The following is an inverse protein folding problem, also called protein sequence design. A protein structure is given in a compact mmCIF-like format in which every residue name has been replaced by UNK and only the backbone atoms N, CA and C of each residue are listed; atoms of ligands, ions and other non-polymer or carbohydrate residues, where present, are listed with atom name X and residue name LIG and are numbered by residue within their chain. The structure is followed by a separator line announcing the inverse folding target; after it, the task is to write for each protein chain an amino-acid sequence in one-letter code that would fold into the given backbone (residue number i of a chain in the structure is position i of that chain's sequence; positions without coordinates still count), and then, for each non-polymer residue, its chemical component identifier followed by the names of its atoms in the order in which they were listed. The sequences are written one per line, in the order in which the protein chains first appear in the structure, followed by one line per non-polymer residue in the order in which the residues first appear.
data_IF_389561798881
#
_entry.id   IF_389561798881
#
_cell.length_a   1.000
_cell.length_b   1.000
_cell.length_c   1.000
_cell.angle_alpha   90.00
_cell.angle_beta   90.00
_cell.angle_gamma   90.00
#
_symmetry.space_group_name_H-M   'P 1'
#
loop_
_entity.id
_entity.type
_entity.pdbx_description
1 polymer ?
#
# COMPACT_ATOMS: atom_id res chain seq x y z
N UNK A 1 -38.00 -4.43 -30.17
CA UNK A 1 -37.41 -5.29 -30.05
C UNK A 1 -35.78 -5.39 -30.00
N UNK A 2 -35.20 -6.22 -29.24
CA UNK A 2 -33.95 -5.86 -28.78
C UNK A 2 -32.57 -5.89 -29.69
N UNK A 3 -32.06 -6.06 -30.40
CA UNK A 3 -30.79 -6.05 -31.24
C UNK A 3 -29.61 -6.12 -31.09
N UNK A 4 -29.40 -7.12 -30.55
CA UNK A 4 -28.14 -7.74 -30.08
C UNK A 4 -26.66 -7.29 -30.73
N UNK A 5 -27.10 -7.10 -32.25
CA UNK A 5 -25.92 -6.36 -33.11
C UNK A 5 -25.59 -4.72 -33.51
N UNK A 6 -26.80 -3.96 -33.04
CA UNK A 6 -26.36 -2.55 -33.19
C UNK A 6 -26.22 -2.13 -31.61
N UNK A 7 -26.75 -2.74 -30.94
CA UNK A 7 -26.02 -2.57 -29.54
C UNK A 7 -24.27 -2.44 -29.38
N UNK A 8 -23.95 -3.78 -30.20
CA UNK A 8 -22.54 -4.23 -30.16
C UNK A 8 -22.03 -3.20 -31.27
N UNK A 9 -22.22 -2.67 -32.26
CA UNK A 9 -22.19 -1.62 -32.99
C UNK A 9 -21.76 -0.27 -32.51
N UNK A 10 -22.75 0.25 -31.55
CA UNK A 10 -22.70 1.50 -30.99
C UNK A 10 -21.91 1.17 -29.67
N UNK A 11 -22.15 0.09 -29.24
CA UNK A 11 -20.69 0.23 -27.91
C UNK A 11 -19.66 0.10 -28.31
N UNK A 12 -19.11 -0.83 -29.44
CA UNK A 12 -17.50 -0.59 -30.28
C UNK A 12 -17.19 0.63 -30.62
N UNK A 13 -17.78 1.88 -31.59
CA UNK A 13 -17.76 2.85 -32.05
C UNK A 13 -17.39 3.85 -31.45
N UNK A 14 -18.70 4.27 -30.67
CA UNK A 14 -19.19 4.89 -29.44
C UNK A 14 -18.01 4.88 -28.63
N UNK A 15 -19.05 5.25 -27.32
CA UNK A 15 -18.21 5.03 -25.87
C UNK A 15 -18.81 4.17 -24.86
N UNK A 16 -17.91 3.04 -24.58
CA UNK A 16 -18.25 1.99 -23.24
C UNK A 16 -17.53 2.36 -22.27
N UNK A 17 -18.19 2.47 -20.96
CA UNK A 17 -17.80 2.95 -19.97
C UNK A 17 -17.00 2.02 -19.22
N UNK A 18 -17.43 0.39 -19.86
CA UNK A 18 -16.56 -0.49 -18.76
C UNK A 18 -15.35 -1.28 -19.73
N UNK A 19 -15.23 -0.60 -21.26
CA UNK A 19 -14.46 -0.63 -21.79
C UNK A 19 -12.84 -0.22 -21.67
N UNK A 20 -11.48 -0.65 -20.91
CA UNK A 20 -10.41 -0.35 -21.01
C UNK A 20 -9.39 -0.99 -22.37
N UNK A 21 -8.97 0.57 -22.68
CA UNK A 21 -8.28 0.25 -23.90
C UNK A 21 -6.38 0.31 -23.39
N UNK A 22 -5.91 -0.88 -23.51
CA UNK A 22 -4.58 -1.32 -23.40
C UNK A 22 -3.64 -1.54 -24.48
N UNK A 23 -2.60 -1.09 -24.15
CA UNK A 23 -1.31 -1.98 -25.45
C UNK A 23 -1.72 -3.15 -26.22
N UNK A 24 -1.71 -3.82 -25.16
CA UNK A 24 -1.89 -5.25 -25.30
C UNK A 24 -3.44 -5.76 -26.07
N UNK A 25 -4.22 -4.83 -25.81
CA UNK A 25 -5.47 -5.12 -26.18
C UNK A 25 -7.04 -4.75 -25.46
N UNK A 26 -8.39 -4.76 -25.78
CA UNK A 26 -9.24 -4.03 -25.23
C UNK A 26 -10.20 -5.04 -24.10
N UNK A 27 -10.12 -4.99 -22.96
CA UNK A 27 -10.36 -5.32 -21.24
C UNK A 27 -12.02 -4.23 -21.34
N UNK A 28 -12.83 -5.47 -20.69
CA UNK A 28 -13.84 -5.14 -19.92
C UNK A 28 -14.10 -5.07 -19.05
N UNK A 29 -14.02 -3.71 -17.75
CA UNK A 29 -14.02 -3.63 -16.52
C UNK A 29 -15.53 -4.94 -15.52
N UNK A 30 -16.95 -4.54 -16.27
CA UNK A 30 -17.71 -5.23 -15.99
C UNK A 30 -17.58 -6.45 -15.63
N UNK A 31 -18.30 -6.78 -14.12
CA UNK A 31 -18.29 -7.47 -13.76
C UNK A 31 -18.93 -9.21 -14.05
N UNK A 32 -19.96 -8.56 -15.21
CA UNK A 32 -20.73 -9.71 -15.74
C UNK A 32 -19.99 -10.54 -17.08
N UNK A 33 -18.62 -9.85 -16.93
CA UNK A 33 -18.28 -10.58 -18.19
C UNK A 33 -17.77 -11.35 -17.34
N UNK A 34 -17.52 -13.03 -18.65
CA UNK A 34 -17.33 -14.51 -18.56
C UNK A 34 -15.47 -13.90 -18.47
N UNK A 35 -15.21 -13.33 -19.31
CA UNK A 35 -13.95 -13.67 -19.96
C UNK A 35 -12.60 -12.36 -19.50
N UNK A 36 -13.27 -11.53 -19.25
CA UNK A 36 -12.42 -9.70 -19.16
C UNK A 36 -12.33 -9.31 -20.78
N UNK A 37 -12.48 -9.71 -21.49
CA UNK A 37 -12.10 -9.15 -22.85
C UNK A 37 -13.28 -8.46 -23.46
N UNK A 38 -12.91 -7.42 -24.07
CA UNK A 38 -13.87 -6.51 -24.54
C UNK A 38 -13.91 -6.74 -26.19
N UNK A 39 -15.10 -8.12 -26.00
CA UNK A 39 -15.51 -8.89 -27.44
C UNK A 39 -16.55 -8.83 -28.09
N UNK A 40 -17.12 -8.98 -29.05
CA UNK A 40 -18.82 -9.15 -29.42
C UNK A 40 -19.48 -10.51 -28.85
N UNK A 41 -18.84 -11.04 -28.87
CA UNK A 41 -18.94 -12.66 -28.06
C UNK A 41 -19.19 -12.71 -26.35
N UNK A 42 -18.08 -11.87 -25.84
CA UNK A 42 -17.97 -11.88 -24.68
C UNK A 42 -18.86 -10.48 -23.83
N UNK A 43 -19.35 -9.35 -24.24
CA UNK A 43 -19.72 -8.47 -23.78
C UNK A 43 -21.25 -9.15 -23.28
N UNK A 44 -21.06 -8.96 -21.72
CA UNK A 44 -22.68 -8.81 -20.98
C UNK A 44 -23.51 -7.80 -21.54
N UNK A 45 -23.40 -7.07 -22.06
CA UNK A 45 -24.57 -5.63 -22.22
C UNK A 45 -24.97 -6.02 -23.78
N UNK A 46 -24.29 -6.12 -25.26
CA UNK A 46 -24.46 -6.50 -26.29
C UNK A 46 -25.46 -7.50 -26.52
N UNK A 47 -25.02 -8.71 -25.35
CA UNK A 47 -25.90 -10.06 -25.70
C UNK A 47 -26.86 -10.45 -24.77
N UNK A 48 -28.24 -10.26 -25.45
CA UNK A 48 -29.09 -10.31 -24.51
C UNK A 48 -29.43 -11.44 -23.43
N UNK A 49 -29.39 -12.93 -24.62
CA UNK A 49 -28.35 -14.59 -24.05
C UNK A 49 -27.01 -14.39 -23.30
N UNK A 50 -26.98 -14.81 -22.13
CA UNK A 50 -25.63 -14.49 -21.66
C UNK A 50 -25.65 -15.13 -20.24
N UNK A 51 -24.19 -15.83 -19.56
CA UNK A 51 -24.70 -16.17 -18.66
C UNK A 51 -23.11 -16.08 -17.70
N UNK A 52 -22.98 -15.82 -16.15
CA UNK A 52 -21.39 -15.76 -15.71
C UNK A 52 -21.80 -16.20 -14.47
N UNK A 53 -20.09 -16.93 -13.66
CA UNK A 53 -20.32 -16.95 -12.58
C UNK A 53 -19.71 -15.39 -11.46
N UNK A 54 -20.86 -15.38 -10.42
CA UNK A 54 -19.89 -14.43 -9.64
C UNK A 54 -20.04 -15.35 -8.30
N UNK A 55 -19.29 -14.53 -7.53
CA UNK A 55 -18.83 -15.01 -5.91
C UNK A 55 -19.53 -14.03 -4.80
N UNK A 56 -20.52 -14.29 -4.02
CA UNK A 56 -21.31 -13.87 -3.18
C UNK A 56 -21.22 -14.26 -1.77
N UNK A 57 -20.16 -13.36 -0.71
CA UNK A 57 -19.86 -14.31 0.67
C UNK A 57 -19.07 -15.61 0.83
N UNK A 58 -18.44 -15.89 -0.16
CA UNK A 58 -18.11 -17.47 0.12
C UNK A 58 -18.97 -18.39 -0.66
N UNK A 59 -20.02 -17.91 -1.46
CA UNK A 59 -21.15 -19.12 -2.53
C UNK A 59 -20.68 -18.37 -3.46
N UNK A 60 -20.59 -19.79 -5.00
CA UNK A 60 -20.91 -18.73 -6.20
C UNK A 60 -22.21 -19.33 -6.73
N UNK A 61 -22.84 -17.87 -7.24
CA UNK A 61 -23.92 -18.43 -8.11
C UNK A 61 -23.83 -18.20 -9.31
N UNK A 62 -24.31 -18.65 -10.59
CA UNK A 62 -24.37 -18.92 -11.45
C UNK A 62 -25.66 -17.65 -12.30
N UNK A 63 -25.29 -16.64 -12.55
CA UNK A 63 -26.45 -15.44 -13.85
C UNK A 63 -26.54 -15.78 -14.35
N UNK A 64 -27.96 -15.87 -14.81
CA UNK A 64 -28.07 -16.23 -16.43
C UNK A 64 -29.20 -14.98 -16.72
N UNK A 65 -28.94 -14.57 -17.74
CA UNK A 65 -29.63 -12.96 -18.78
C UNK A 65 -30.27 -13.85 -19.70
N UNK A 66 -31.28 -13.81 -19.41
CA UNK A 66 -32.80 -14.22 -20.72
C UNK A 66 -33.10 -12.92 -21.52
N UNK A 67 -34.23 -13.26 -22.71
CA UNK A 67 -34.02 -12.19 -23.59
C UNK A 67 -35.19 -11.45 -23.19
N UNK A 68 -36.64 -12.00 -22.35
CA UNK A 68 -37.51 -11.96 -21.85
C UNK A 68 -37.90 -11.17 -20.76
N UNK A 69 -36.82 -10.96 -20.16
CA UNK A 69 -36.34 -10.52 -18.67
C UNK A 69 -35.78 -8.59 -19.66
N UNK A 70 -35.31 -8.54 -20.24
CA UNK A 70 -34.25 -7.36 -20.76
C UNK A 70 -35.09 -5.77 -20.80
N UNK A 71 -36.83 -6.33 -20.98
CA UNK A 71 -37.59 -5.08 -20.25
C UNK A 71 -37.51 -4.32 -18.60
N UNK A 72 -37.38 -5.40 -18.13
CA UNK A 72 -37.20 -4.95 -16.32
C UNK A 72 -35.37 -5.43 -16.22
N UNK A 73 -34.86 -3.92 -15.95
CA UNK A 73 -33.31 -4.12 -15.46
C UNK A 73 -32.99 -4.71 -14.21
N UNK A 74 -34.12 -4.20 -13.28
CA UNK A 74 -34.01 -4.90 -11.73
C UNK A 74 -34.09 -6.44 -11.61
N UNK A 75 -34.50 -7.07 -12.75
CA UNK A 75 -34.85 -8.19 -12.57
C UNK A 75 -34.06 -9.21 -13.91
N UNK A 76 -33.04 -8.36 -14.15
CA UNK A 76 -32.65 -8.96 -15.89
C UNK A 76 -31.63 -10.46 -15.45
N UNK A 77 -31.38 -10.64 -14.10
CA UNK A 77 -30.42 -11.50 -14.04
C UNK A 77 -31.04 -12.21 -12.84
N UNK A 78 -31.43 -13.73 -13.48
CA UNK A 78 -31.53 -14.80 -12.81
C UNK A 78 -30.24 -15.46 -12.16
N UNK A 79 -30.55 -15.76 -10.62
CA UNK A 79 -29.58 -16.08 -10.25
C UNK A 79 -29.79 -17.78 -9.24
N UNK A 80 -28.56 -18.57 -9.04
CA UNK A 80 -28.70 -20.14 -9.28
C UNK A 80 -27.80 -20.36 -8.68
N UNK A 81 -27.95 -20.58 -7.13
CA UNK A 81 -26.75 -20.92 -5.72
C UNK A 81 -26.27 -22.17 -6.72
N UNK A 82 -24.88 -22.59 -6.34
CA UNK A 82 -24.09 -23.51 -7.04
C UNK A 82 -23.29 -24.11 -5.90
N UNK A 83 -23.27 -25.73 -5.54
CA UNK A 83 -22.49 -26.04 -4.21
C UNK A 83 -21.08 -25.96 -4.50
N UNK A 84 -21.19 -26.31 -2.73
CA UNK A 84 -19.02 -26.12 -2.51
C UNK A 84 -18.66 -27.42 -3.33
N UNK A 85 -19.24 -28.42 -3.78
CA UNK A 85 -18.74 -29.45 -4.38
C UNK A 85 -18.81 -29.31 -6.19
N UNK A 86 -17.53 -29.21 -6.48
CA UNK A 86 -17.18 -28.78 -8.40
C UNK A 86 -17.77 -29.37 -9.16
N UNK A 87 -17.80 -31.02 -9.15
CA UNK A 87 -18.68 -31.77 -9.87
C UNK A 87 -19.69 -31.83 -10.09
N UNK A 88 -20.81 -31.90 -8.88
CA UNK A 88 -21.79 -31.15 -8.56
C UNK A 88 -22.62 -30.11 -9.35
N UNK A 89 -21.39 -28.66 -9.35
CA UNK A 89 -21.77 -27.75 -9.63
C UNK A 89 -21.34 -27.59 -11.21
N UNK A 90 -20.38 -28.22 -12.04
CA UNK A 90 -20.61 -28.35 -13.32
C UNK A 90 -21.90 -29.00 -13.72
N UNK A 91 -22.18 -30.26 -13.20
CA UNK A 91 -23.78 -31.00 -13.54
C UNK A 91 -24.65 -30.00 -13.34
N UNK A 92 -25.08 -29.09 -12.33
CA UNK A 92 -25.68 -27.89 -12.25
C UNK A 92 -25.57 -26.93 -13.37
N UNK A 93 -24.34 -26.27 -14.24
CA UNK A 93 -24.08 -25.51 -14.86
C UNK A 93 -24.46 -26.08 -16.23
N UNK A 94 -23.97 -27.43 -16.66
CA UNK A 94 -24.92 -28.38 -17.55
C UNK A 94 -26.19 -27.96 -18.11
N UNK A 95 -27.15 -28.55 -16.64
CA UNK A 95 -28.36 -28.36 -16.82
C UNK A 95 -29.08 -27.32 -17.22
N UNK A 96 -28.58 -26.41 -16.25
CA UNK A 96 -29.20 -25.12 -16.82
C UNK A 96 -28.97 -24.66 -18.40
N UNK A 97 -27.13 -24.88 -18.95
CA UNK A 97 -26.72 -24.24 -19.79
C UNK A 97 -26.96 -25.19 -21.35
N UNK A 98 -27.68 -26.03 -21.58
CA UNK A 98 -27.58 -27.19 -22.29
C UNK A 98 -28.15 -25.90 -23.33
N UNK A 99 -29.22 -25.21 -23.65
CA UNK A 99 -29.56 -24.42 -24.75
C UNK A 99 -28.76 -23.63 -25.43
N UNK A 100 -27.65 -22.61 -24.82
CA UNK A 100 -26.77 -21.61 -24.58
C UNK A 100 -25.64 -22.09 -25.63
N UNK A 101 -25.17 -21.25 -26.57
CA UNK A 101 -23.40 -21.52 -27.38
C UNK A 101 -22.77 -22.14 -26.08
N UNK A 102 -22.14 -23.50 -26.83
CA UNK A 102 -21.26 -24.11 -26.26
C UNK A 102 -20.06 -23.13 -25.66
N UNK A 103 -19.26 -22.21 -26.89
CA UNK A 103 -18.42 -21.09 -26.26
C UNK A 103 -19.18 -20.68 -25.04
N UNK A 104 -19.79 -20.43 -24.45
CA UNK A 104 -20.15 -19.55 -22.93
C UNK A 104 -20.16 -20.71 -22.65
N UNK A 105 -20.84 -21.50 -22.48
CA UNK A 105 -20.80 -22.86 -22.00
C UNK A 105 -19.18 -23.35 -21.00
N UNK A 106 -18.58 -23.22 -22.14
CA UNK A 106 -16.82 -23.46 -21.81
C UNK A 106 -16.42 -22.52 -21.36
N UNK A 107 -16.44 -21.44 -21.42
CA UNK A 107 -15.59 -20.09 -20.65
C UNK A 107 -16.57 -20.16 -19.19
N UNK A 108 -17.55 -20.37 -19.13
CA UNK A 108 -18.56 -20.38 -17.71
C UNK A 108 -17.67 -21.15 -16.96
N UNK A 109 -17.76 -22.23 -17.50
CA UNK A 109 -17.20 -24.00 -16.80
C UNK A 109 -15.67 -23.17 -16.58
N UNK A 110 -14.57 -22.59 -17.01
CA UNK A 110 -13.44 -22.06 -16.76
C UNK A 110 -13.20 -21.12 -16.01
N UNK A 111 -14.14 -20.15 -16.15
CA UNK A 111 -14.15 -19.35 -15.01
C UNK A 111 -14.69 -20.19 -13.68
N UNK A 112 -15.43 -20.75 -13.29
CA UNK A 112 -15.70 -21.52 -12.25
C UNK A 112 -14.32 -22.18 -11.87
N UNK A 113 -13.83 -23.02 -12.49
CA UNK A 113 -12.65 -23.35 -12.55
C UNK A 113 -11.79 -22.28 -11.98
N UNK A 114 -11.09 -21.39 -12.82
CA UNK A 114 -10.09 -20.12 -12.07
C UNK A 114 -10.73 -19.39 -10.82
N UNK A 115 -11.98 -19.49 -10.41
CA UNK A 115 -12.29 -18.75 -9.64
C UNK A 115 -12.73 -19.92 -8.09
N UNK A 116 -12.56 -20.92 -8.19
CA UNK A 116 -12.23 -22.05 -7.78
C UNK A 116 -10.99 -22.43 -6.61
N UNK A 117 -10.34 -21.86 -8.08
CA UNK A 117 -8.45 -21.82 -7.71
C UNK A 117 -8.07 -20.74 -6.99
N UNK A 118 -8.72 -19.63 -7.44
CA UNK A 118 -8.56 -18.29 -6.84
C UNK A 118 -9.12 -18.64 -5.02
N UNK A 119 -9.94 -19.26 -4.54
CA UNK A 119 -10.07 -19.35 -3.83
C UNK A 119 -9.31 -20.24 -2.46
N UNK A 120 -8.86 -21.22 -3.33
CA UNK A 120 -7.78 -22.11 -2.74
C UNK A 120 -6.30 -21.38 -2.52
N UNK A 121 -6.05 -21.17 -3.19
CA UNK A 121 -5.04 -19.89 -3.06
C UNK A 121 -4.90 -18.86 -2.29
N UNK A 122 -6.16 -18.56 -1.92
CA UNK A 122 -7.01 -17.24 -0.96
C UNK A 122 -6.26 -17.70 0.55
N UNK A 123 -7.23 -18.93 0.31
CA UNK A 123 -6.72 -19.66 1.57
C UNK A 123 -5.68 -20.40 2.00
N UNK A 124 -4.75 -20.61 1.25
CA UNK A 124 -3.75 -21.14 1.15
C UNK A 124 -2.73 -19.95 1.77
N UNK A 125 -3.36 -18.61 1.34
CA UNK A 125 -2.67 -17.55 1.68
C UNK A 125 -2.82 -16.78 3.00
N UNK A 126 -3.75 -17.02 3.28
CA UNK A 126 -4.50 -16.43 4.75
C UNK A 126 -3.87 -17.72 6.01
N UNK A 127 -3.53 -19.05 5.63
CA UNK A 127 -2.68 -19.06 6.30
C UNK A 127 -1.51 -19.12 6.23
N UNK A 128 -0.62 -18.86 5.36
CA UNK A 128 0.52 -18.44 5.13
C UNK A 128 1.07 -17.31 6.09
N UNK A 129 1.73 -17.17 7.10
CA UNK A 129 2.45 -15.93 7.53
C UNK A 129 3.02 -15.20 7.11
N UNK A 130 3.40 -14.17 6.76
CA UNK A 130 3.94 -13.36 5.55
C UNK A 130 3.49 -11.76 6.72
N UNK A 131 5.26 -11.39 6.43
CA UNK A 131 5.38 -10.00 6.90
C UNK A 131 4.77 -9.15 6.06
N UNK A 132 4.24 -8.53 6.88
CA UNK A 132 3.11 -7.28 6.59
C UNK A 132 4.24 -6.12 5.81
N UNK A 133 3.78 -5.47 5.05
CA UNK A 133 4.71 -4.78 4.42
C UNK A 133 3.60 -3.09 4.80
N UNK A 134 4.49 -2.67 5.70
CA UNK A 134 4.50 -1.61 6.26
C UNK A 134 4.89 -0.13 5.78
N UNK A 135 3.79 0.70 5.16
CA UNK A 135 4.42 1.97 4.66
C UNK A 135 4.47 3.10 5.38
N UNK A 136 5.93 3.46 6.14
CA UNK A 136 6.40 4.28 6.81
C UNK A 136 6.23 5.85 5.88
N UNK A 137 5.67 6.51 6.64
CA UNK A 137 5.28 7.78 6.11
C UNK A 137 6.51 8.61 5.47
N UNK A 138 6.81 9.16 4.56
CA UNK A 138 7.97 9.72 3.73
C UNK A 138 8.14 11.41 4.92
N UNK A 139 7.81 11.89 5.30
CA UNK A 139 8.08 12.90 6.52
C UNK A 139 8.60 12.49 7.31
N UNK A 140 8.96 11.37 7.95
CA UNK A 140 9.45 11.00 9.61
C UNK A 140 10.96 9.85 8.93
N UNK A 141 10.40 9.14 7.42
CA UNK A 141 11.91 9.19 7.42
C UNK A 141 12.93 10.40 7.29
N UNK A 142 12.74 11.33 6.16
CA UNK A 142 13.41 12.31 6.73
C UNK A 142 14.22 12.70 7.67
N UNK A 143 12.61 13.16 8.28
CA UNK A 143 13.11 13.75 9.64
C UNK A 143 13.77 12.58 10.71
N UNK A 144 13.83 11.66 10.59
CA UNK A 144 14.91 10.45 11.07
C UNK A 144 16.29 10.72 10.62
N UNK A 145 16.31 10.62 9.64
CA UNK A 145 17.41 11.13 8.29
C UNK A 145 18.54 12.08 8.66
N UNK A 146 18.30 13.46 9.06
CA UNK A 146 18.35 14.74 9.31
C UNK A 146 18.79 14.66 10.81
N UNK A 147 17.70 13.58 11.80
CA UNK A 147 18.36 13.59 13.11
C UNK A 147 19.28 12.61 13.20
N UNK A 148 19.70 11.64 12.44
CA UNK A 148 20.98 10.71 12.12
C UNK A 148 21.43 11.30 12.18
N UNK A 149 21.79 12.59 11.14
CA UNK A 149 23.10 12.97 10.56
C UNK A 149 23.75 14.20 11.65
N UNK A 150 22.66 14.56 12.34
CA UNK A 150 22.82 15.77 13.39
C UNK A 150 23.66 15.16 14.63
N UNK A 151 23.24 13.32 14.92
CA UNK A 151 23.31 13.09 16.42
C UNK A 151 24.99 12.76 15.60
N UNK A 152 25.01 12.02 14.64
CA UNK A 152 26.42 11.51 14.37
C UNK A 152 27.47 12.86 14.21
N UNK A 153 27.07 14.04 13.93
CA UNK A 153 27.87 15.09 13.99
C UNK A 153 28.13 15.84 15.26
N UNK A 154 27.11 15.18 16.31
CA UNK A 154 27.42 15.78 17.62
C UNK A 154 28.21 14.69 18.59
N UNK A 155 28.08 13.59 17.89
CA UNK A 155 28.95 12.72 18.62
C UNK A 155 30.05 12.89 18.46
N UNK A 156 30.75 13.42 17.68
CA UNK A 156 31.97 13.34 17.36
C UNK A 156 33.24 11.87 17.32
N UNK A 157 32.52 11.17 17.08
CA UNK A 157 32.88 9.38 17.67
C UNK A 157 34.37 9.14 17.52
N UNK A 158 34.97 10.17 16.99
CA UNK A 158 36.64 9.51 16.39
C UNK A 158 37.26 9.83 17.96
N UNK A 159 36.88 11.42 18.30
CA UNK A 159 37.14 11.80 19.43
C UNK A 159 37.41 11.27 20.96
N UNK A 160 35.89 10.72 20.91
CA UNK A 160 35.55 9.78 21.60
C UNK A 160 36.30 8.35 21.72
N UNK A 161 36.61 7.86 20.66
CA UNK A 161 37.57 6.42 20.34
C UNK A 161 39.11 6.98 20.76
N UNK A 162 39.68 7.95 20.37
CA UNK A 162 41.02 8.47 21.05
C UNK A 162 40.86 8.34 22.32
N UNK A 163 40.13 9.69 22.97
CA UNK A 163 40.28 9.16 24.09
C UNK A 163 40.29 7.99 25.05
N UNK A 164 39.36 6.98 24.59
CA UNK A 164 38.82 5.76 24.88
C UNK A 164 40.48 4.58 24.98
N UNK A 165 40.95 4.98 23.57
CA UNK A 165 42.43 4.20 22.72
C UNK A 165 43.31 4.89 23.81
N UNK A 166 43.39 6.19 24.37
CA UNK A 166 44.71 6.63 25.42
C UNK A 166 44.24 5.90 26.58
N UNK A 167 43.24 6.17 27.10
CA UNK A 167 43.30 5.21 28.30
C UNK A 167 42.88 3.88 28.48
N UNK A 168 42.93 3.27 27.32
CA UNK A 168 42.94 1.65 27.47
C UNK A 168 44.86 1.71 27.45
N UNK A 169 45.19 2.38 26.73
CA UNK A 169 46.85 2.68 26.57
C UNK A 169 47.17 2.63 27.85
N UNK A 170 46.79 3.95 28.59
CA UNK A 170 47.89 4.62 29.78
C UNK A 170 47.10 2.98 30.77
N UNK A 171 46.20 2.39 30.67
CA UNK A 171 45.74 1.38 31.66
C UNK A 171 46.90 -0.02 31.36
N UNK A 172 47.25 0.09 30.33
CA UNK A 172 48.42 -1.18 29.79
C UNK A 172 47.17 -2.37 29.72
N UNK A 173 46.15 -2.53 28.76
CA UNK A 173 45.06 -3.60 28.70
C UNK A 173 46.18 -3.82 27.14
N UNK A 174 46.62 -3.25 26.50
CA UNK A 174 47.62 -3.92 24.99
C UNK A 174 48.85 -4.57 25.84
N UNK A 175 49.29 -6.11 25.96
CA UNK A 175 50.38 -6.25 26.63
C UNK A 175 52.14 -5.63 26.13
N UNK A 176 53.14 -5.49 26.91
CA UNK A 176 54.52 -5.68 26.20
C UNK A 176 54.82 -5.35 25.12
N UNK A 177 54.34 -5.66 24.02
CA UNK A 177 54.83 -6.22 22.87
C UNK A 177 54.84 -4.77 21.95
N UNK A 178 54.86 -3.64 22.18
CA UNK A 178 54.76 -2.80 20.48
C UNK A 178 55.84 -2.00 20.61
N UNK A 179 56.89 -1.88 19.10
CA UNK A 179 57.75 -0.69 19.30
C UNK A 179 57.30 0.83 18.76
N UNK A 180 56.57 1.25 19.72
CA UNK A 180 56.57 2.42 19.41
C UNK A 180 57.28 3.64 19.35
N UNK A 181 57.16 4.19 18.23
CA UNK A 181 58.10 5.53 18.00
C UNK A 181 58.06 6.67 19.10
N UNK A 182 59.38 6.76 20.42
CA UNK A 182 58.98 7.18 21.75
C UNK A 182 58.46 9.02 21.51
N UNK A 183 59.22 9.42 20.81
CA UNK A 183 59.06 10.71 20.04
C UNK A 183 57.37 10.70 19.67
N UNK A 184 56.79 9.91 18.92
CA UNK A 184 55.25 10.49 18.51
C UNK A 184 54.46 10.18 19.98
N UNK A 185 55.18 9.30 20.95
CA UNK A 185 54.18 9.35 22.20
C UNK A 185 54.47 9.99 22.82
N UNK A 186 55.26 10.66 23.28
CA UNK A 186 55.56 11.66 24.05
C UNK A 186 55.01 13.35 23.47
N UNK A 187 55.02 13.50 22.28
CA UNK A 187 54.19 14.57 21.42
C UNK A 187 52.83 14.75 21.66
N UNK A 188 52.11 13.29 21.80
CA UNK A 188 50.64 12.86 21.91
C UNK A 188 50.38 13.41 23.37
N UNK A 189 51.24 12.82 23.70
CA UNK A 189 50.97 12.90 25.25
C UNK A 189 51.02 14.39 26.27
N UNK A 190 51.81 15.56 25.77
CA UNK A 190 52.25 16.78 25.93
C UNK A 190 51.45 17.76 25.01
N UNK A 191 50.64 17.45 23.91
CA UNK A 191 49.10 17.71 22.92
C UNK A 191 48.68 17.48 24.19
N UNK A 192 47.94 16.15 24.19
CA UNK A 192 46.76 16.41 25.33
C UNK A 192 47.01 16.85 26.71
N UNK A 193 47.80 17.01 27.68
CA UNK A 193 48.20 17.49 28.49
C UNK A 193 47.76 19.16 28.25
N UNK A 194 48.26 19.70 27.24
CA UNK A 194 48.08 20.92 27.13
C UNK A 194 46.31 21.48 26.28
N UNK A 195 46.10 20.24 25.56
CA UNK A 195 44.48 20.54 25.41
C UNK A 195 43.75 20.30 26.62
N UNK A 196 44.15 19.84 27.75
CA UNK A 196 43.21 19.46 28.65
C UNK A 196 43.32 21.09 29.79
N UNK A 197 44.67 21.79 29.74
CA UNK A 197 44.70 23.12 30.16
C UNK A 197 43.66 24.03 28.98
N UNK A 198 43.33 24.04 28.06
CA UNK A 198 42.61 24.94 27.62
C UNK A 198 41.19 24.71 27.61
N UNK A 199 40.79 23.46 27.57
CA UNK A 199 39.24 23.05 27.69
C UNK A 199 38.97 23.33 29.24
N UNK A 200 39.89 24.04 29.86
CA UNK A 200 39.07 24.19 31.17
C UNK A 200 38.55 25.96 31.42
N UNK A 201 39.52 26.46 30.52
CA UNK A 201 38.90 28.09 30.52
C UNK A 201 37.64 28.40 29.10
N UNK A 202 37.90 27.68 28.46
CA UNK A 202 36.63 27.68 27.64
C UNK A 202 35.59 26.66 27.48
N UNK A 203 34.76 26.37 28.19
CA UNK A 203 33.37 25.95 27.76
C UNK A 203 32.86 26.10 26.71
N UNK A 204 32.91 24.96 25.75
CA UNK A 204 32.31 25.10 24.55
C UNK A 204 30.59 25.30 24.51
N UNK A 205 30.94 27.21 24.83
CA UNK A 205 29.59 27.47 23.87
C UNK A 205 29.13 26.77 22.87
N UNK A 206 27.99 25.89 23.28
CA UNK A 206 27.49 25.33 22.04
C UNK A 206 26.87 26.52 21.20
N UNK A 207 27.86 27.26 20.34
CA UNK A 207 26.76 28.51 19.29
C UNK A 207 26.20 27.02 18.90
N UNK A 208 24.98 27.54 19.24
CA UNK A 208 23.60 26.82 18.42
C UNK A 208 23.92 27.60 17.05
N UNK A 209 23.93 26.88 16.04
CA UNK A 209 24.42 27.89 14.48
C UNK A 209 23.14 27.92 14.13
N UNK A 210 22.37 29.31 14.57
CA UNK A 210 21.02 29.46 14.00
C UNK A 210 20.68 29.53 12.91
N UNK A 211 21.55 29.40 11.77
CA UNK A 211 21.61 29.10 10.33
C UNK A 211 20.72 28.14 9.78
N UNK A 212 20.64 26.65 11.04
CA UNK A 212 20.26 25.14 11.00
C UNK A 212 18.18 25.51 11.39
N UNK A 213 18.27 26.51 12.15
CA UNK A 213 16.69 26.43 12.97
C UNK A 213 16.03 27.24 11.92
N UNK A 214 16.54 28.29 11.54
CA UNK A 214 15.78 28.54 10.18
C UNK A 214 15.35 27.80 9.23
N UNK A 215 16.64 26.80 8.77
CA UNK A 215 16.34 25.57 7.48
C UNK A 215 14.82 24.50 8.18
N UNK A 216 14.68 24.50 9.19
CA UNK A 216 14.10 23.90 9.95
C UNK A 216 12.22 24.01 9.82
N UNK A 217 12.44 25.42 9.90
CA UNK A 217 10.72 26.22 9.46
C UNK A 217 10.96 26.54 7.95
N UNK A 218 11.64 26.93 7.44
CA UNK A 218 11.53 27.44 5.85
C UNK A 218 11.22 26.03 4.59
N UNK A 219 11.90 25.25 5.36
CA UNK A 219 11.20 23.56 4.55
C UNK A 219 10.30 23.16 4.86
N UNK A 220 9.10 23.19 5.89
CA UNK A 220 7.94 22.81 6.12
C UNK A 220 7.14 23.89 5.58
N UNK A 221 7.02 25.19 5.18
CA UNK A 221 6.39 25.97 4.47
C UNK A 221 6.61 25.57 3.14
N UNK A 222 7.93 25.44 2.78
CA UNK A 222 7.56 25.10 0.93
C UNK A 222 6.77 24.44 0.24
N UNK A 223 6.35 23.06 1.35
CA UNK A 223 5.56 22.36 0.36
C UNK A 223 3.72 22.56 1.04
N UNK A 224 3.70 24.03 1.84
CA UNK A 224 2.38 24.13 1.52
C UNK A 224 1.94 25.38 0.28
N UNK A 225 2.91 25.52 -0.17
CA UNK A 225 2.87 26.94 -1.70
C UNK A 225 2.76 26.41 -2.72
N UNK A 226 2.29 25.18 -3.19
CA UNK A 226 1.76 24.54 -4.22
C UNK A 226 0.51 24.61 -5.03
N UNK A 227 -0.31 25.58 -4.17
CA UNK A 227 -1.77 25.92 -4.94
C UNK A 227 -1.91 26.87 -5.67
N UNK A 228 -2.00 26.88 -7.08
CA UNK A 228 -2.59 27.77 -8.02
C UNK A 228 -1.84 29.02 -8.22
N UNK A 229 -1.01 29.11 -8.75
CA UNK A 229 -0.44 30.20 -10.13
C UNK A 229 -1.37 29.84 -11.12
N UNK A 230 -2.56 30.26 -11.49
CA UNK A 230 -3.57 30.04 -12.37
C UNK A 230 -2.91 31.34 -13.75
N UNK A 231 -1.67 30.69 -14.72
CA UNK A 231 -1.62 32.29 -15.39
C UNK A 231 -2.80 32.59 -16.16
N UNK A 232 -2.99 33.84 -16.46
CA UNK A 232 -3.89 34.65 -16.81
C UNK A 232 -3.55 35.42 -18.16
N UNK A 233 -3.10 35.24 -18.87
CA UNK A 233 -3.21 35.50 -20.56
C UNK A 233 -3.02 34.54 -21.63
N UNK A 234 -3.91 34.94 -23.18
CA UNK A 234 -3.75 34.67 -24.16
C UNK A 234 -5.15 32.77 -24.54
N UNK A 235 -6.36 33.15 -24.48
CA UNK A 235 -7.14 33.52 -26.05
C UNK A 235 -8.20 33.83 -25.90
N UNK A 236 -9.22 34.48 -26.77
CA UNK A 236 -10.62 34.68 -27.13
C UNK A 236 -11.42 33.50 -27.39
N UNK A 237 -12.55 33.74 -26.94
CA UNK A 237 -13.78 33.56 -27.79
C UNK A 237 -14.95 33.27 -27.83
N UNK A 238 -16.23 34.19 -27.68
CA UNK A 238 -17.15 33.90 -27.82
C UNK A 238 -18.62 33.06 -27.07
N UNK A 239 -19.18 33.97 -27.05
CA UNK A 239 -20.65 34.33 -26.62
C UNK A 239 -21.39 33.43 -25.61
N UNK A 240 -22.22 34.17 -25.00
CA UNK A 240 -23.95 33.74 -24.86
C UNK A 240 -24.76 33.39 -23.71
N UNK A 241 -25.08 34.29 -22.93
CA UNK A 241 -26.50 34.88 -22.18
C UNK A 241 -27.70 33.55 -21.37
N UNK A 242 -27.52 33.89 -20.53
CA UNK A 242 -28.83 34.35 -19.80
C UNK A 242 -29.07 34.72 -18.33
N UNK A 243 -29.60 35.51 -17.95
CA UNK A 243 -29.64 36.18 -16.42
C UNK A 243 -31.15 35.36 -15.93
N UNK A 244 -31.56 35.19 -14.99
CA UNK A 244 -32.19 35.44 -14.41
C UNK A 244 -32.47 34.40 -12.36
N UNK A 245 -32.59 35.53 -11.86
CA UNK A 245 -32.71 35.56 -10.35
C UNK A 245 -33.98 35.27 -9.85
N UNK A 246 -34.30 34.54 -8.94
CA UNK A 246 -35.68 34.59 -8.04
C UNK A 246 -35.74 33.62 -6.78
N UNK A 247 -35.56 34.64 -5.59
CA UNK A 247 -35.54 33.58 -4.32
C UNK A 247 -37.37 33.87 -3.97
N UNK A 248 -37.84 32.67 -3.57
CA UNK A 248 -38.63 32.47 -2.35
C UNK A 248 -38.15 32.03 -1.28
N UNK A 249 -38.52 32.37 -0.36
CA UNK A 249 -38.80 32.20 1.26
C UNK A 249 -40.24 31.73 2.03
N UNK A 250 -39.39 30.89 3.04
CA UNK A 250 -40.01 30.35 4.49
C UNK A 250 -41.81 29.09 4.19
N UNK A 251 -42.02 28.89 5.06
CA UNK A 251 -41.35 28.16 6.79
C UNK A 251 -41.26 26.76 7.13
N UNK A 252 -40.37 26.60 8.51
CA UNK A 252 -40.87 25.72 9.63
C UNK A 252 -40.93 24.13 9.69
N UNK A 253 -40.28 23.48 9.87
CA UNK A 253 -40.76 22.70 11.36
C UNK A 253 -39.92 22.07 12.09
N UNK A 254 -39.67 22.35 13.12
CA UNK A 254 -38.36 22.34 14.45
C UNK A 254 -38.62 20.33 14.81
N UNK A 255 -37.88 19.22 15.33
CA UNK A 255 -37.80 18.39 15.49
C UNK A 255 -36.33 18.06 16.61
N UNK A 256 -36.39 18.13 17.63
CA UNK A 256 -35.34 17.63 18.48
C UNK A 256 -35.26 16.10 18.61
N UNK A 257 -33.77 16.14 18.86
CA UNK A 257 -33.07 14.92 19.12
C UNK A 257 -31.80 15.07 19.74
N UNK A 258 -31.87 14.72 20.95
CA UNK A 258 -30.56 14.57 21.93
C UNK A 258 -29.64 13.40 22.22
N UNK A 259 -28.94 13.38 22.49
CA UNK A 259 -27.64 12.28 23.27
C UNK A 259 -26.78 11.40 21.65
N UNK A 260 -25.83 11.98 21.29
CA UNK A 260 -24.67 10.77 21.29
C UNK A 260 -23.26 11.66 21.92
N UNK A 261 -23.34 12.76 22.61
CA UNK A 261 -22.00 13.36 23.30
C UNK A 261 -21.41 12.75 24.47
N UNK A 262 -22.23 11.83 25.07
CA UNK A 262 -21.95 10.91 26.78
C UNK A 262 -21.43 9.89 26.68
N UNK A 263 -21.02 8.93 25.03
CA UNK A 263 -20.95 7.59 24.98
C UNK A 263 -19.30 8.22 24.63
N UNK A 264 -18.65 8.96 24.24
CA UNK A 264 -17.16 9.09 23.76
C UNK A 264 -16.60 9.33 24.71
N UNK A 265 -16.83 10.05 25.93
CA UNK A 265 -16.31 10.01 27.20
C UNK A 265 -15.31 9.22 28.03
N UNK A 266 -16.39 8.12 28.27
CA UNK A 266 -16.38 6.86 28.91
C UNK A 266 -15.16 6.18 27.78
N UNK A 267 -15.05 6.15 26.92
CA UNK A 267 -13.96 4.70 26.58
C UNK A 267 -12.77 5.47 26.39
N UNK A 268 -12.88 6.76 26.56
CA UNK A 268 -11.11 7.40 26.28
C UNK A 268 -10.59 7.60 27.60
N UNK A 269 -11.67 7.54 29.02
CA UNK A 269 -10.78 7.03 30.46
C UNK A 269 -10.57 5.74 30.44
N UNK A 270 -10.73 4.34 29.95
CA UNK A 270 -10.59 3.62 30.08
C UNK A 270 -9.27 2.51 29.34
N UNK A 271 -8.87 3.59 28.29
CA UNK A 271 -7.69 3.78 27.77
C UNK A 271 -6.33 3.93 28.03
N UNK A 272 -6.45 4.95 29.02
CA UNK A 272 -5.32 5.92 29.96
C UNK A 272 -4.92 4.87 30.85
N UNK A 273 -5.69 3.83 31.29
CA UNK A 273 -5.01 3.20 32.92
C UNK A 273 -4.44 2.13 32.50
N UNK A 274 -4.08 1.42 31.01
CA UNK A 274 -3.53 0.14 31.04
C UNK A 274 -2.32 0.14 30.38
N UNK A 275 -1.21 1.53 30.03
CA UNK A 275 0.06 1.73 29.37
C UNK A 275 1.18 1.48 30.84
N UNK A 276 0.79 0.52 31.13
CA UNK A 276 2.74 0.23 32.13
C UNK A 276 3.31 -1.18 31.77
N UNK A 277 4.48 0.22 31.18
CA UNK A 277 6.16 -0.24 30.53
C UNK A 277 6.24 -2.09 30.32
N UNK A 278 5.95 -2.43 28.93
CA UNK A 278 7.15 -3.30 28.40
C UNK A 278 8.46 -2.92 28.67
N UNK A 279 9.22 -3.97 29.18
CA UNK A 279 10.44 -3.71 28.83
C UNK A 279 11.29 -4.59 28.09
N UNK A 280 12.06 -3.39 26.88
CA UNK A 280 12.44 -4.21 25.54
C UNK A 280 13.91 -4.63 26.11
N UNK A 281 14.22 -5.79 26.02
CA UNK A 281 15.57 -6.33 25.80
C UNK A 281 16.02 -6.45 24.33
N UNK A 282 16.89 -5.55 24.21
CA UNK A 282 17.44 -5.14 23.16
C UNK A 282 18.48 -6.66 22.89
N UNK A 283 18.49 -7.56 21.96
CA UNK A 283 19.49 -8.22 21.62
C UNK A 283 20.24 -8.06 20.52
N UNK A 284 21.53 -7.30 20.20
CA UNK A 284 22.04 -7.03 19.10
C UNK A 284 22.82 -7.99 18.92
N UNK A 285 22.00 -8.75 17.55
CA UNK A 285 22.61 -9.67 16.44
C UNK A 285 23.58 -9.13 15.59
N UNK A 286 25.33 -8.90 15.97
CA UNK A 286 26.44 -8.61 14.84
C UNK A 286 26.19 -9.61 13.56
N UNK A 287 25.90 -8.76 12.55
CA UNK A 287 26.00 -9.08 11.09
C UNK A 287 27.98 -9.42 11.11
N UNK A 288 28.34 -10.38 11.01
CA UNK A 288 29.29 -11.45 10.42
C UNK A 288 29.68 -12.92 10.69
N UNK A 289 29.47 -13.90 10.21
CA UNK A 289 29.82 -14.77 10.32
C UNK A 289 28.90 -15.54 9.02
N UNK A 290 29.55 -16.16 8.07
CA UNK A 290 29.64 -17.66 7.69
C UNK A 290 28.57 -17.85 6.37
N UNK A 291 29.37 -17.39 5.36
CA UNK A 291 29.03 -17.86 3.53
C UNK A 291 28.70 -19.27 3.65
N UNK A 292 28.12 -19.61 3.21
CA UNK A 292 27.15 -20.22 2.17
C UNK A 292 28.12 -21.93 2.21
N UNK A 293 27.91 -22.88 3.18
CA UNK A 293 28.46 -24.52 2.34
C UNK A 293 27.14 -25.07 1.80
N UNK A 294 27.34 -25.15 0.80
CA UNK A 294 26.13 -26.34 -0.38
C UNK A 294 26.68 -27.17 0.05
N UNK A 295 25.90 -28.27 0.87
CA UNK A 295 26.31 -29.54 1.30
C UNK A 295 25.55 -30.41 0.01
N UNK A 296 26.72 -31.10 -0.90
CA UNK A 296 26.96 -32.23 -2.02
C UNK A 296 26.20 -32.97 -1.47
N UNK A 297 24.85 -33.31 -1.93
CA UNK A 297 23.98 -35.13 -2.14
C UNK A 297 25.17 -35.78 -3.01
N UNK A 298 25.92 -36.48 -2.63
CA UNK A 298 26.91 -37.42 -3.23
C UNK A 298 26.17 -38.53 -3.01
N UNK A 299 25.79 -39.25 -4.22
CA UNK A 299 25.66 -40.94 -4.59
C UNK A 299 26.73 -41.72 -3.74
N UNK A 300 25.90 -42.61 -2.56
CA UNK A 300 26.62 -43.85 -1.86
C UNK A 300 25.26 -45.11 -2.13
N UNK A 301 25.69 -45.97 -3.19
CA UNK A 301 25.12 -46.94 -3.56
C UNK A 301 26.25 -48.19 -2.33
N UNK A 302 25.65 -49.37 -2.21
CA UNK A 302 25.82 -50.38 -1.31
C UNK A 302 25.26 -50.33 0.14
N UNK A 303 24.54 -52.00 1.04
CA UNK A 303 24.42 -52.44 0.08
C UNK A 303 22.98 -53.27 0.24
#
# INVERSE_FOLDING_TARGET
MQHDEVIWQVIRHNHCSFMAKISTGNFCRNPYNVTGICNRSSCPLANSRYATIRDHDGVFYLYMKTIERAHKPNELWERVKLPRNYEKALEIIDKHLMYWPKILVHKTKQRLTKMTQMRIRMRKLALKTREKIMTTPRKEIKREARREQKAEKAALLDKSIEKELLERLKKGVYGDIYNYPVEAYNEVLEMEELQAASEEEEEPEIEYVEGYEELEEEEDMEDFGGLAIHNPEADEDSDGIDEDLEDIDVPRKRGRKESTYSLRKVEKDARAKLKKKAKVIVEVENEDADERQTTDVFLAVVV
#
